data_IF_007051283256
#
_entry.id   IF_007051283256
#
_cell.length_a   1.000
_cell.length_b   1.000
_cell.length_c   1.000
_cell.angle_alpha   90.00
_cell.angle_beta   90.00
_cell.angle_gamma   90.00
#
_symmetry.space_group_name_H-M   'P 1'
#
loop_
_entity.id
_entity.type
_entity.pdbx_description
1 polymer ?
#
# COMPACT_ATOMS: atom_id res chain seq x y z
N UNK A 1 -23.59 -8.35 8.21
CA UNK A 1 -22.08 -7.88 8.12
C UNK A 1 -21.16 -7.16 8.70
N UNK A 2 -19.60 -7.63 9.14
CA UNK A 2 -18.76 -6.99 10.09
C UNK A 2 -18.56 -5.74 10.07
N UNK A 3 -19.33 -4.61 10.92
CA UNK A 3 -18.79 -3.54 11.55
C UNK A 3 -17.30 -3.36 11.54
N UNK A 4 -17.22 -2.28 10.74
CA UNK A 4 -15.93 -2.48 10.37
C UNK A 4 -15.48 -0.75 10.86
N UNK A 5 -14.99 -0.69 11.90
CA UNK A 5 -14.16 -0.08 13.02
C UNK A 5 -12.83 0.88 11.90
N UNK A 6 -12.77 1.98 11.44
CA UNK A 6 -11.34 3.05 11.01
C UNK A 6 -10.75 3.41 12.26
N UNK A 7 -9.63 2.75 12.76
CA UNK A 7 -8.76 3.27 14.03
C UNK A 7 -7.81 4.21 13.43
N UNK A 8 -7.11 4.40 12.49
CA UNK A 8 -5.93 4.88 12.15
C UNK A 8 -5.65 5.05 11.01
N UNK A 9 -4.91 6.20 10.17
CA UNK A 9 -4.39 5.84 8.64
C UNK A 9 -3.22 6.55 9.11
N UNK A 10 -2.10 5.96 8.45
CA UNK A 10 -0.46 6.65 8.67
C UNK A 10 0.15 6.56 7.59
N UNK A 11 0.98 7.77 7.18
CA UNK A 11 2.24 7.67 6.00
C UNK A 11 3.29 6.71 6.98
N UNK A 12 3.88 5.51 6.08
CA UNK A 12 4.89 5.03 6.90
C UNK A 12 6.35 5.16 5.88
N UNK A 13 7.15 5.76 6.29
CA UNK A 13 8.14 6.30 5.82
C UNK A 13 9.67 4.97 5.81
N UNK A 14 10.70 5.15 5.22
CA UNK A 14 11.81 4.55 5.63
C UNK A 14 12.69 4.79 6.77
N UNK A 15 12.90 4.45 7.26
CA UNK A 15 13.89 5.08 8.67
C UNK A 15 15.39 5.32 8.25
N UNK A 16 15.85 5.63 6.71
CA UNK A 16 16.98 6.13 6.07
C UNK A 16 16.35 7.12 4.82
N UNK A 17 16.83 8.31 5.11
CA UNK A 17 16.42 9.10 3.85
C UNK A 17 17.37 8.03 2.68
N UNK A 18 15.88 8.35 1.28
CA UNK A 18 16.70 8.11 0.30
C UNK A 18 17.33 9.26 -0.72
N UNK A 19 18.37 8.82 -1.26
CA UNK A 19 19.33 9.96 -1.79
C UNK A 19 18.37 11.01 -2.74
N UNK A 20 18.56 12.10 -2.85
CA UNK A 20 17.38 12.82 -3.83
C UNK A 20 17.54 12.63 -5.38
N UNK A 21 17.09 13.01 -5.99
CA UNK A 21 17.06 12.58 -7.84
C UNK A 21 17.25 11.70 -8.12
N UNK A 22 17.18 10.20 -7.43
CA UNK A 22 16.92 8.98 -7.72
C UNK A 22 15.51 8.60 -8.50
N UNK A 23 15.56 8.12 -9.83
CA UNK A 23 14.71 7.51 -10.47
C UNK A 23 15.24 6.09 -10.55
N UNK A 24 13.88 5.38 -11.23
CA UNK A 24 13.98 4.11 -11.39
C UNK A 24 12.96 4.01 -12.36
N UNK A 25 13.47 3.78 -13.73
CA UNK A 25 12.33 3.11 -15.11
C UNK A 25 12.13 1.88 -15.05
N UNK A 26 11.17 1.73 -15.81
CA UNK A 26 10.72 0.56 -15.87
C UNK A 26 11.01 -0.19 -16.62
N UNK A 27 11.32 -1.68 -17.02
CA UNK A 27 11.11 -2.58 -18.00
C UNK A 27 10.31 -2.76 -18.62
N UNK A 28 10.63 -3.67 -19.81
CA UNK A 28 9.15 -3.55 -20.58
C UNK A 28 7.92 -4.55 -20.10
N UNK A 29 8.42 -5.62 -19.40
CA UNK A 29 7.22 -6.22 -18.96
C UNK A 29 6.56 -5.64 -17.59
N UNK A 30 7.04 -4.41 -16.59
CA UNK A 30 6.54 -3.71 -16.03
C UNK A 30 5.68 -2.85 -16.71
N UNK A 31 6.02 -2.13 -17.80
CA UNK A 31 4.86 -1.65 -18.67
C UNK A 31 4.12 -2.37 -19.31
N UNK A 32 4.39 -3.63 -19.43
CA UNK A 32 3.17 -4.49 -19.97
C UNK A 32 1.84 -5.04 -18.86
N UNK A 33 2.51 -4.94 -17.27
CA UNK A 33 1.46 -5.10 -15.95
C UNK A 33 0.27 -3.74 -16.11
N UNK A 34 0.52 -3.11 -17.28
CA UNK A 34 -0.18 -1.51 -16.97
C UNK A 34 -0.42 -1.01 -15.34
N UNK A 35 -1.60 -0.33 -15.11
CA UNK A 35 -2.03 -0.31 -13.50
C UNK A 35 -2.69 -1.03 -12.90
N UNK A 36 -2.11 -1.96 -12.68
CA UNK A 36 -2.52 -3.18 -11.53
C UNK A 36 -2.20 -2.95 -10.47
N UNK A 37 -2.90 -3.34 -9.65
CA UNK A 37 -2.60 -3.10 -7.95
C UNK A 37 -2.82 -5.17 -7.65
N UNK A 38 -1.60 -5.91 -7.19
CA UNK A 38 -1.85 -6.95 -7.10
C UNK A 38 -2.65 -6.47 -5.32
N UNK A 39 -3.46 -7.32 -5.01
CA UNK A 39 -3.81 -7.22 -3.63
C UNK A 39 -3.56 -8.82 -3.03
N UNK A 40 -3.14 -8.70 -1.63
CA UNK A 40 -2.64 -9.89 -0.96
C UNK A 40 -3.49 -9.90 0.33
N UNK A 41 -3.82 -11.06 0.79
CA UNK A 41 -4.94 -10.63 2.42
C UNK A 41 -3.72 -12.53 3.52
N UNK A 42 -3.62 -11.61 4.63
CA UNK A 42 -2.91 -12.56 5.14
C UNK A 42 -4.20 -12.66 6.55
N UNK A 43 -3.71 -13.96 6.96
CA UNK A 43 -4.69 -13.71 8.05
C UNK A 43 -3.53 -14.51 9.46
N UNK A 44 -3.65 -13.53 10.95
CA UNK A 44 -2.45 -13.86 12.07
C UNK A 44 -3.47 -14.03 13.25
N UNK A 45 -3.42 -15.34 13.80
CA UNK A 45 -4.24 -15.34 15.05
C UNK A 45 -3.97 -14.60 16.25
N UNK A 46 -3.10 -13.61 16.75
CA UNK A 46 -2.77 -12.64 17.61
C UNK A 46 -2.39 -11.59 17.05
N UNK A 47 -3.57 -10.99 17.18
CA UNK A 47 -3.29 -9.37 16.28
C UNK A 47 -2.39 -8.31 17.57
N UNK A 48 -2.75 -8.17 18.60
CA UNK A 48 -3.11 -7.21 19.45
C UNK A 48 -1.84 -6.41 19.99
N UNK A 49 -0.45 -7.18 19.65
CA UNK A 49 0.49 -6.64 19.78
C UNK A 49 1.22 -6.03 18.16
N UNK A 50 0.89 -6.90 17.33
CA UNK A 50 1.35 -6.84 16.29
C UNK A 50 1.40 -5.40 15.42
N UNK A 51 0.67 -4.33 15.57
CA UNK A 51 0.65 -3.33 14.78
C UNK A 51 1.93 -2.09 15.08
N UNK A 52 2.40 -2.15 15.87
CA UNK A 52 3.52 -1.36 16.15
C UNK A 52 4.84 -2.19 16.13
N UNK A 53 4.95 -3.26 15.95
CA UNK A 53 6.10 -3.78 15.78
C UNK A 53 5.86 -4.13 14.28
N UNK A 54 4.94 -4.49 13.56
CA UNK A 54 4.77 -4.28 12.50
C UNK A 54 5.19 -3.29 11.47
N UNK A 55 4.59 -1.70 12.06
CA UNK A 55 5.00 -0.70 11.55
C UNK A 55 6.45 -0.35 11.60
N UNK A 56 7.24 -0.75 12.55
CA UNK A 56 8.85 -0.48 12.78
C UNK A 56 8.97 -1.72 11.95
N UNK A 57 8.80 -2.76 11.89
CA UNK A 57 9.24 -3.52 10.91
C UNK A 57 9.25 -2.95 9.15
N UNK A 58 8.24 -2.32 8.89
CA UNK A 58 7.13 -2.14 7.14
C UNK A 58 8.53 -0.96 6.87
N UNK A 59 9.07 -0.04 8.43
CA UNK A 59 9.79 1.43 7.83
C UNK A 59 10.99 0.56 7.72
N UNK A 60 11.39 -0.77 8.43
CA UNK A 60 12.96 -0.57 8.41
C UNK A 60 13.28 -1.11 7.18
N UNK A 61 11.82 -2.06 6.76
CA UNK A 61 12.09 -2.68 4.82
C UNK A 61 12.17 -1.69 3.94
N UNK A 62 11.40 -0.39 4.09
CA UNK A 62 11.12 0.70 3.31
C UNK A 62 12.51 1.10 2.55
N UNK A 63 13.39 1.03 4.07
CA UNK A 63 14.61 1.67 3.38
C UNK A 63 15.42 0.95 2.60
N UNK A 64 15.21 -0.68 2.58
CA UNK A 64 15.62 -1.52 1.59
C UNK A 64 14.81 -1.41 0.17
N UNK A 65 13.75 -0.55 0.20
CA UNK A 65 13.01 -1.19 -0.80
C UNK A 65 12.19 0.46 -1.16
N UNK A 66 13.18 1.42 -1.50
CA UNK A 66 13.36 2.44 -1.60
C UNK A 66 12.07 3.37 -3.15
N UNK A 67 12.17 1.67 -3.85
CA UNK A 67 10.90 2.25 -5.29
C UNK A 67 9.58 2.22 -4.65
N UNK A 68 9.04 1.16 -3.51
CA UNK A 68 7.61 1.08 -3.00
C UNK A 68 7.54 2.45 -2.15
N UNK A 69 8.46 3.10 -1.71
CA UNK A 69 8.14 4.62 -0.93
C UNK A 69 7.84 5.52 -2.11
N UNK A 70 8.30 5.51 -3.62
CA UNK A 70 8.00 6.61 -4.59
C UNK A 70 6.78 6.98 -4.79
N UNK A 71 6.96 7.69 -5.87
CA UNK A 71 5.70 7.81 -7.08
C UNK A 71 5.40 7.52 -8.32
N UNK A 72 4.65 7.18 -8.89
CA UNK A 72 5.02 7.18 -10.14
C UNK A 72 4.63 8.52 -11.11
N UNK A 73 5.40 8.92 -11.99
CA UNK A 73 6.12 9.91 -12.49
C UNK A 73 5.87 9.66 -14.21
N UNK A 74 5.76 10.69 -15.41
CA UNK A 74 5.79 10.29 -16.32
C UNK A 74 7.36 10.80 -17.10
N UNK A 75 8.05 10.21 -17.90
CA UNK A 75 9.37 11.18 -18.43
C UNK A 75 8.61 11.67 -19.55
N UNK A 76 9.97 12.72 -20.18
CA UNK A 76 9.71 13.40 -21.31
C UNK A 76 9.61 12.67 -22.94
N UNK A 77 9.52 10.91 -22.64
CA UNK A 77 9.10 10.23 -23.75
C UNK A 77 7.56 9.46 -23.54
N UNK A 78 6.76 10.28 -22.33
CA UNK A 78 5.91 9.28 -21.68
C UNK A 78 5.47 8.46 -20.98
N UNK A 79 6.97 7.73 -20.92
CA UNK A 79 6.89 6.77 -19.88
C UNK A 79 6.63 6.72 -18.64
N UNK A 80 6.50 5.95 -17.82
CA UNK A 80 6.51 5.77 -16.29
C UNK A 80 7.71 5.33 -15.83
N UNK A 81 7.78 6.17 -14.84
CA UNK A 81 9.35 5.75 -13.95
C UNK A 81 8.43 6.19 -12.53
N UNK A 82 9.51 5.04 -11.46
CA UNK A 82 9.29 5.53 -10.20
C UNK A 82 10.00 7.20 -9.96
N UNK A 83 9.92 8.23 -9.23
CA UNK A 83 10.92 9.28 -8.43
C UNK A 83 10.67 8.42 -7.00
N UNK A 84 11.90 8.27 -6.57
CA UNK A 84 12.08 7.57 -5.75
C UNK A 84 12.26 8.88 -4.49
N UNK A 85 10.93 9.49 -4.06
CA UNK A 85 11.43 10.37 -2.88
C UNK A 85 10.92 10.47 -1.14
N UNK A 86 10.82 9.32 -1.04
CA UNK A 86 10.50 8.67 0.45
C UNK A 86 9.13 9.21 0.94
N UNK A 87 7.99 9.31 -0.38
CA UNK A 87 6.92 9.51 0.14
C UNK A 87 5.67 8.91 0.64
N UNK A 88 6.73 7.41 1.30
CA UNK A 88 6.23 6.51 2.00
C UNK A 88 4.89 5.86 1.44
N UNK A 89 4.64 4.83 2.23
CA UNK A 89 3.33 4.03 2.28
C UNK A 89 2.21 4.21 3.02
N UNK A 90 1.09 3.79 2.47
CA UNK A 90 -0.34 3.84 3.65
C UNK A 90 -0.37 2.64 4.44
N UNK A 91 -0.52 2.99 6.15
CA UNK A 91 -1.26 2.01 6.54
C UNK A 91 -2.42 2.93 7.44
N UNK A 92 -3.33 1.34 7.04
CA UNK A 92 -4.34 1.82 7.80
C UNK A 92 -4.91 0.59 8.72
N UNK A 93 -5.09 0.99 9.92
CA UNK A 93 -5.12 0.01 11.37
C UNK A 93 -7.16 0.01 11.28
N UNK A 94 -7.81 -0.82 11.52
CA UNK A 94 -9.06 -1.17 10.98
C UNK A 94 -9.55 -2.11 12.32
N UNK A 95 -10.76 -2.26 12.85
CA UNK A 95 -11.43 -3.24 13.71
C UNK A 95 -12.27 -3.73 13.17
N UNK A 96 -12.61 -5.41 13.08
CA UNK A 96 -14.29 -5.74 12.29
C UNK A 96 -14.51 -7.01 13.64
N UNK A 97 -15.87 -6.28 13.87
CA UNK A 97 -16.96 -6.99 14.65
C UNK A 97 -17.00 -8.53 14.33
N UNK A 98 -16.43 -9.70 15.04
CA UNK A 98 -16.67 -10.92 15.14
C UNK A 98 -15.33 -11.47 14.52
N UNK A 99 -15.06 -12.95 14.38
CA UNK A 99 -14.33 -13.64 14.40
C UNK A 99 -13.28 -14.19 12.44
N UNK A 100 -12.53 -13.93 12.22
CA UNK A 100 -11.88 -14.25 11.38
C UNK A 100 -12.58 -15.42 10.51
N UNK A 101 -12.62 -16.71 11.66
CA UNK A 101 -13.36 -18.12 10.76
C UNK A 101 -14.26 -17.99 10.60
N UNK A 102 -15.26 -17.09 11.09
CA UNK A 102 -16.65 -16.74 10.87
C UNK A 102 -16.81 -15.75 9.50
N UNK A 103 -16.28 -14.82 9.04
CA UNK A 103 -15.76 -14.34 8.29
C UNK A 103 -15.50 -15.13 7.20
N UNK A 104 -14.76 -15.92 7.04
CA UNK A 104 -14.08 -17.15 5.81
C UNK A 104 -15.34 -18.14 5.75
N UNK A 105 -15.99 -18.46 6.78
CA UNK A 105 -17.38 -19.10 6.07
C UNK A 105 -18.09 -18.56 5.07
N UNK A 106 -18.19 -17.46 5.28
CA UNK A 106 -19.25 -16.48 4.61
C UNK A 106 -18.21 -15.11 3.38
N UNK A 107 -16.95 -15.57 3.00
CA UNK A 107 -16.67 -14.64 2.55
C UNK A 107 -17.06 -14.72 0.77
N UNK A 108 -17.15 -13.72 0.59
CA UNK A 108 -17.52 -13.59 -1.36
C UNK A 108 -16.47 -12.61 -1.45
N UNK A 109 -16.21 -12.41 -2.99
CA UNK A 109 -15.44 -11.06 -4.09
C UNK A 109 -15.11 -10.14 -3.70
N UNK A 110 -16.97 -9.21 -2.72
CA UNK A 110 -16.78 -8.08 -2.68
C UNK A 110 -16.26 -7.92 -1.14
N UNK A 111 -16.97 -8.74 -0.29
CA UNK A 111 -16.27 -8.81 1.18
C UNK A 111 -14.80 -8.94 1.57
N UNK A 112 -14.68 -9.95 0.69
CA UNK A 112 -12.46 -9.14 0.14
C UNK A 112 -12.46 -8.20 0.02
N UNK A 113 -12.39 -7.43 -1.10
CA UNK A 113 -12.10 -6.72 -1.56
C UNK A 113 -12.64 -5.46 -0.43
N UNK A 114 -13.38 -5.38 0.29
CA UNK A 114 -13.18 -4.79 1.89
C UNK A 114 -11.70 -4.74 3.10
N UNK A 115 -11.26 -5.42 2.77
CA UNK A 115 -10.25 -5.60 3.72
C UNK A 115 -9.04 -4.89 3.05
N UNK A 116 -9.36 -4.66 1.85
CA UNK A 116 -8.07 -3.60 0.99
C UNK A 116 -8.72 -2.25 1.36
N UNK A 117 -7.83 -1.23 1.79
CA UNK A 117 -8.43 0.08 1.89
C UNK A 117 -8.58 0.47 0.15
N UNK A 118 -9.60 0.82 -0.36
CA UNK A 118 -9.90 1.40 -2.09
C UNK A 118 -9.12 2.69 -1.88
N UNK A 119 -8.18 2.65 -3.16
CA UNK A 119 -7.20 3.75 -3.20
C UNK A 119 -7.31 4.49 -4.06
N UNK A 120 -8.17 5.46 -3.12
CA UNK A 120 -8.78 6.47 -3.73
C UNK A 120 -7.91 7.10 -4.51
N UNK A 121 -7.86 6.93 -6.04
CA UNK A 121 -7.04 7.73 -7.21
C UNK A 121 -7.37 8.96 -6.93
N UNK A 122 -7.30 10.14 -5.96
CA UNK A 122 -7.01 11.38 -6.27
C UNK A 122 -6.00 11.23 -7.44
N UNK A 123 -6.07 11.16 -8.13
CA UNK A 123 -5.58 11.96 -9.96
C UNK A 123 -6.12 13.57 -9.39
N UNK A 124 -5.07 14.49 -9.14
CA UNK A 124 -5.31 15.64 -8.99
C UNK A 124 -6.03 16.56 -10.66
N UNK A 125 -7.52 16.18 -10.86
CA UNK A 125 -7.51 16.87 -12.13
C UNK A 125 -7.02 18.10 -12.13
N UNK A 126 -6.04 17.66 -12.95
CA UNK A 126 -5.39 19.33 -13.16
C UNK A 126 -6.09 19.91 -14.66
N UNK A 127 -6.97 20.82 -14.65
CA UNK A 127 -6.50 22.37 -15.95
C UNK A 127 -6.60 21.53 -17.51
N UNK A 128 -7.95 21.54 -17.80
CA UNK A 128 -8.50 21.67 -19.05
C UNK A 128 -9.47 22.95 -18.95
#
# INVERSE_FOLDING_TARGET
MAEITYICKRTVVSTKPTQPRKYHSFSILDHLMEKNHIRISWGEKEAREITVSLRESISKMLTHFSKVTGRLIRNEKGNWMIKCNDAGVRMVEARAKGSVKDWLKSVDREKELKLVPHLCHHVPQGLG
#
